data_IF_425727437020
#
_entry.id   IF_425727437020
#
_cell.length_a   1.000
_cell.length_b   1.000
_cell.length_c   1.000
_cell.angle_alpha   90.00
_cell.angle_beta   90.00
_cell.angle_gamma   90.00
#
_symmetry.space_group_name_H-M   'P 1'
#
loop_
_entity.id
_entity.type
_entity.pdbx_description
1 polymer ?
#
# COMPACT_ATOMS: atom_id res chain seq x y z
N UNK A 1 11.28 -29.07 -21.78
CA UNK A 1 10.91 -27.86 -22.46
C UNK A 1 9.40 -27.66 -21.43
N UNK A 2 9.03 -27.88 -20.49
CA UNK A 2 8.06 -27.87 -20.05
C UNK A 2 7.43 -26.35 -18.63
N UNK A 3 8.51 -25.38 -18.34
CA UNK A 3 8.37 -24.12 -17.98
C UNK A 3 8.35 -23.26 -18.48
N UNK A 4 7.70 -23.15 -20.08
CA UNK A 4 7.62 -22.07 -20.70
C UNK A 4 6.26 -21.58 -20.75
N UNK A 5 5.17 -22.94 -20.76
CA UNK A 5 3.10 -22.45 -20.78
C UNK A 5 3.18 -21.90 -19.27
N UNK A 6 3.44 -22.47 -18.26
CA UNK A 6 3.04 -21.86 -16.98
C UNK A 6 3.38 -20.51 -17.09
N UNK A 7 4.60 -20.11 -18.10
CA UNK A 7 4.61 -18.40 -17.45
C UNK A 7 3.85 -17.53 -18.12
N UNK A 8 2.85 -18.29 -19.25
CA UNK A 8 2.02 -17.53 -19.85
C UNK A 8 0.65 -17.26 -19.38
N UNK A 9 0.24 -18.64 -18.97
CA UNK A 9 -1.57 -18.36 -18.33
C UNK A 9 -1.15 -17.53 -16.68
N UNK A 10 -0.17 -17.57 -15.94
CA UNK A 10 -0.18 -16.48 -14.91
C UNK A 10 0.05 -15.38 -15.03
N UNK A 11 1.04 -14.69 -16.57
CA UNK A 11 0.62 -13.56 -17.08
C UNK A 11 -0.83 -12.81 -17.78
N UNK A 12 -1.51 -13.74 -18.45
CA UNK A 12 -2.33 -13.87 -19.30
C UNK A 12 -3.84 -13.45 -17.69
N UNK A 13 -3.41 -14.60 -16.52
CA UNK A 13 -4.68 -14.30 -15.62
C UNK A 13 -4.05 -12.84 -14.71
N UNK A 14 -3.06 -12.62 -14.96
CA UNK A 14 -2.68 -11.48 -14.21
C UNK A 14 -2.98 -9.88 -15.09
N UNK A 15 -2.93 -10.24 -16.52
CA UNK A 15 -3.29 -8.98 -17.35
C UNK A 15 -4.90 -9.29 -16.82
N UNK A 16 -5.77 -10.30 -16.89
CA UNK A 16 -6.83 -10.01 -16.97
C UNK A 16 -7.42 -9.35 -15.86
N UNK A 17 -6.67 -10.03 -14.72
CA UNK A 17 -6.58 -8.71 -13.47
C UNK A 17 -6.53 -7.76 -13.48
N UNK A 18 -5.55 -7.16 -14.39
CA UNK A 18 -5.02 -5.75 -14.75
C UNK A 18 -4.75 -4.81 -15.51
N UNK A 19 -6.03 -5.71 -16.64
CA UNK A 19 -6.47 -4.64 -17.88
C UNK A 19 -8.02 -4.15 -17.77
N UNK A 20 -8.11 -3.84 -16.79
CA UNK A 20 -9.32 -2.77 -16.39
C UNK A 20 -8.91 -1.37 -15.79
N UNK A 21 -7.78 -1.24 -16.69
CA UNK A 21 -7.20 0.06 -16.24
C UNK A 21 -7.19 1.52 -17.14
N UNK A 22 -7.71 0.85 -18.60
CA UNK A 22 -7.65 2.04 -19.24
C UNK A 22 -9.81 2.52 -19.63
N UNK A 23 -10.05 2.65 -18.15
CA UNK A 23 -11.09 3.60 -18.75
C UNK A 23 -11.78 4.07 -17.68
N UNK A 24 -10.88 5.52 -17.01
CA UNK A 24 -10.94 6.28 -16.06
C UNK A 24 -12.74 6.75 -15.19
N UNK A 25 -13.28 6.68 -16.58
CA UNK A 25 -14.68 7.21 -15.90
C UNK A 25 -15.77 6.22 -15.47
N UNK A 26 -15.10 4.98 -15.36
CA UNK A 26 -15.99 3.82 -14.50
C UNK A 26 -15.12 2.81 -12.97
N UNK A 27 -14.46 4.07 -12.60
CA UNK A 27 -13.57 3.69 -11.52
C UNK A 27 -14.11 3.15 -10.54
N UNK A 28 -15.35 3.33 -9.54
CA UNK A 28 -16.31 3.08 -8.82
C UNK A 28 -16.56 1.77 -9.16
N UNK A 29 -16.78 1.25 -10.29
CA UNK A 29 -17.28 -0.23 -10.53
C UNK A 29 -16.26 -1.14 -10.67
N UNK A 30 -14.48 -0.78 -10.39
CA UNK A 30 -13.57 -1.70 -10.12
C UNK A 30 -13.43 -2.63 -8.99
N UNK A 31 -13.03 -3.20 -8.54
CA UNK A 31 -12.50 -4.08 -7.39
C UNK A 31 -12.26 -3.10 -6.59
N UNK A 32 -11.11 -2.43 -7.26
CA UNK A 32 -10.42 -1.64 -6.15
C UNK A 32 -10.56 -0.13 -5.89
N UNK A 33 -11.73 0.39 -6.65
CA UNK A 33 -12.30 1.74 -6.04
C UNK A 33 -13.41 1.11 -4.94
N UNK A 34 -13.92 -0.32 -5.39
CA UNK A 34 -15.21 -0.71 -4.28
C UNK A 34 -14.06 -1.24 -2.92
N UNK A 35 -13.46 -1.58 -3.13
CA UNK A 35 -12.41 -2.01 -1.69
C UNK A 35 -11.87 -0.84 -0.61
N UNK A 36 -11.54 0.63 -1.46
CA UNK A 36 -11.49 1.42 -0.57
C UNK A 36 -12.03 2.05 -0.04
N UNK A 37 -13.70 2.27 -1.41
CA UNK A 37 -14.72 2.92 -0.68
C UNK A 37 -15.27 2.10 0.68
N UNK A 38 -15.15 0.80 0.61
CA UNK A 38 -15.91 -0.30 1.79
C UNK A 38 -14.44 -0.16 2.60
N UNK A 39 -13.44 0.06 2.80
CA UNK A 39 -12.31 0.61 3.82
C UNK A 39 -12.88 1.85 4.45
N UNK A 40 -13.28 3.01 4.01
CA UNK A 40 -14.01 4.11 4.42
C UNK A 40 -14.73 3.80 5.56
N UNK A 41 -16.08 3.02 4.93
CA UNK A 41 -17.45 2.69 5.49
C UNK A 41 -16.74 1.48 6.63
N UNK A 42 -15.97 0.74 6.66
CA UNK A 42 -15.36 -0.05 7.54
C UNK A 42 -15.32 0.50 8.91
N UNK A 43 -14.06 1.57 8.43
CA UNK A 43 -13.83 1.98 9.67
C UNK A 43 -14.12 3.63 9.97
N UNK A 44 -14.97 3.72 9.12
CA UNK A 44 -15.54 5.04 9.75
C UNK A 44 -17.05 4.30 10.08
N UNK A 45 -18.15 3.39 10.07
CA UNK A 45 -18.91 2.92 11.17
C UNK A 45 -18.03 2.34 12.74
N UNK A 46 -16.96 2.16 12.45
CA UNK A 46 -16.04 1.36 13.77
C UNK A 46 -15.65 2.60 14.30
N UNK A 47 -15.48 3.79 13.83
CA UNK A 47 -15.61 5.20 14.84
C UNK A 47 -17.03 5.72 15.10
N UNK A 48 -17.88 5.56 14.60
CA UNK A 48 -18.85 6.07 15.13
C UNK A 48 -19.74 5.30 16.23
N UNK A 49 -19.12 3.67 15.94
CA UNK A 49 -19.78 2.38 16.84
C UNK A 49 -19.49 2.87 17.97
N UNK A 50 -17.90 3.23 18.43
CA UNK A 50 -16.75 3.51 19.22
C UNK A 50 -17.67 5.16 20.13
N UNK A 51 -18.12 6.37 19.24
CA UNK A 51 -18.74 7.46 19.71
C UNK A 51 -19.86 7.03 20.39
N UNK A 52 -20.51 6.10 20.11
CA UNK A 52 -22.21 6.31 20.24
C UNK A 52 -22.32 5.36 20.95
N UNK A 53 -21.48 4.47 21.69
CA UNK A 53 -21.36 2.95 22.33
C UNK A 53 -22.09 3.63 24.07
N UNK A 54 -21.77 4.94 24.34
CA UNK A 54 -21.91 5.97 25.52
C UNK A 54 -23.43 6.66 25.32
N UNK A 55 -23.78 6.62 24.30
CA UNK A 55 -24.90 7.59 23.88
C UNK A 55 -26.09 7.05 23.77
N UNK A 56 -26.16 5.98 22.64
CA UNK A 56 -26.97 4.84 22.23
C UNK A 56 -26.33 3.81 21.70
N UNK A 57 -26.93 2.83 22.78
CA UNK A 57 -25.70 1.08 22.76
C UNK A 57 -26.37 0.37 21.68
N UNK A 58 -28.04 0.64 21.18
CA UNK A 58 -28.42 0.29 20.28
C UNK A 58 -28.08 0.28 18.73
N UNK A 59 -27.89 1.85 18.59
CA UNK A 59 -27.37 2.21 17.28
C UNK A 59 -25.78 2.01 17.15
N UNK A 60 -24.92 2.01 17.95
CA UNK A 60 -23.43 1.77 18.54
C UNK A 60 -23.50 -0.04 18.12
N UNK A 61 -24.51 -0.40 18.09
CA UNK A 61 -24.63 -2.17 17.85
C UNK A 61 -24.58 -2.37 15.81
N UNK A 62 -25.70 -1.51 15.86
CA UNK A 62 -25.72 -1.30 14.04
C UNK A 62 -24.52 -1.16 13.62
N UNK A 63 -23.99 -0.01 14.11
CA UNK A 63 -22.60 0.43 13.01
C UNK A 63 -21.47 -0.62 13.88
N UNK A 64 -21.45 -1.55 14.61
CA UNK A 64 -20.31 -2.35 15.25
C UNK A 64 -20.70 -3.58 13.74
N UNK A 65 -21.72 -4.13 13.81
CA UNK A 65 -22.28 -4.92 12.81
C UNK A 65 -22.05 -4.71 10.76
N UNK A 66 -22.17 -3.25 10.84
CA UNK A 66 -21.83 -3.46 9.16
C UNK A 66 -20.58 -2.60 9.25
N UNK A 67 -19.34 -2.25 10.59
CA UNK A 67 -18.19 -2.75 10.32
C UNK A 67 -17.39 -4.27 10.23
N UNK A 68 -18.47 -5.22 10.72
CA UNK A 68 -18.19 -7.11 10.54
C UNK A 68 -18.42 -6.98 9.09
N UNK A 69 -19.68 -6.62 8.60
CA UNK A 69 -19.85 -7.09 7.29
C UNK A 69 -19.27 -6.73 6.56
N UNK A 70 -18.99 -4.98 6.44
CA UNK A 70 -17.98 -4.12 5.25
C UNK A 70 -16.45 -4.84 5.45
N UNK A 71 -15.75 -5.48 6.72
CA UNK A 71 -14.24 -5.91 6.66
C UNK A 71 -14.72 -7.15 5.66
N UNK A 72 -16.07 -8.18 5.80
CA UNK A 72 -15.85 -9.40 5.41
C UNK A 72 -16.29 -9.21 3.30
N UNK A 73 -16.77 -8.21 3.27
CA UNK A 73 -17.23 -7.75 1.94
C UNK A 73 -15.84 -7.24 1.23
N UNK A 74 -14.82 -6.55 1.95
CA UNK A 74 -13.76 -6.64 1.56
C UNK A 74 -12.53 -7.27 1.11
N UNK A 75 -13.34 -8.54 2.08
CA UNK A 75 -12.13 -9.85 1.70
C UNK A 75 -12.19 -10.37 0.11
N UNK A 76 -13.71 -10.28 -0.03
CA UNK A 76 -14.26 -10.67 -1.04
C UNK A 76 -13.63 -9.97 -2.65
N UNK A 77 -13.26 -8.63 -2.26
CA UNK A 77 -13.14 -7.78 -3.51
C UNK A 77 -11.43 -7.63 -3.41
N UNK A 78 -10.49 -8.40 -2.71
CA UNK A 78 -9.35 -8.98 -2.57
C UNK A 78 -8.86 -10.36 -3.02
N UNK A 79 -10.01 -11.50 -3.14
CA UNK A 79 -9.31 -12.45 -3.61
C UNK A 79 -8.40 -12.30 -4.73
N UNK A 80 -7.36 -13.03 -4.50
CA UNK A 80 -6.58 -13.14 -6.03
C UNK A 80 -5.50 -12.43 -5.78
N UNK A 81 -5.35 -10.92 -5.26
CA UNK A 81 -4.38 -9.79 -4.92
C UNK A 81 -2.83 -10.64 -5.13
N UNK A 82 -3.17 -11.92 -4.05
CA UNK A 82 -1.63 -12.27 -3.76
C UNK A 82 -0.78 -12.74 -5.29
N UNK A 83 -1.70 -13.29 -6.40
CA UNK A 83 -1.48 -13.30 -7.58
C UNK A 83 -0.75 -12.35 -8.26
N UNK A 84 -0.72 -11.00 -8.04
CA UNK A 84 -0.07 -9.72 -8.44
C UNK A 84 0.87 -9.42 -7.71
N UNK A 85 0.67 -9.42 -6.20
CA UNK A 85 2.25 -9.23 -5.74
C UNK A 85 3.32 -10.41 -5.70
N UNK A 86 2.76 -12.06 -5.86
CA UNK A 86 3.58 -12.86 -6.39
C UNK A 86 4.75 -12.15 -8.00
N UNK A 87 4.08 -11.54 -8.63
CA UNK A 87 4.98 -11.44 -9.94
C UNK A 87 5.66 -9.86 -9.32
N UNK A 88 4.81 -9.28 -8.24
CA UNK A 88 6.03 -8.53 -8.62
C UNK A 88 7.01 -8.93 -7.59
N UNK A 89 7.40 -9.02 -6.45
CA UNK A 89 8.35 -10.16 -5.50
C UNK A 89 9.07 -10.57 -6.53
N UNK A 90 8.25 -11.48 -7.41
CA UNK A 90 9.46 -12.66 -8.44
C UNK A 90 10.41 -10.80 -9.01
N UNK A 91 9.60 -9.95 -9.75
CA UNK A 91 10.78 -9.05 -10.66
C UNK A 91 11.76 -8.32 -9.93
N UNK A 92 11.39 -7.80 -8.09
CA UNK A 92 11.68 -7.26 -7.35
C UNK A 92 13.53 -8.11 -7.32
N UNK A 93 13.27 -9.39 -6.93
CA UNK A 93 13.80 -10.67 -6.22
C UNK A 93 14.92 -10.55 -7.61
N UNK A 94 14.66 -10.61 -8.81
CA UNK A 94 15.25 -11.22 -9.97
C UNK A 94 16.61 -9.58 -9.88
N UNK A 95 15.46 -8.81 -9.75
CA UNK A 95 16.29 -7.37 -10.36
C UNK A 95 17.44 -7.42 -9.22
N UNK A 96 17.30 -7.49 -7.66
CA UNK A 96 18.24 -7.62 -6.92
C UNK A 96 19.15 -8.47 -6.84
N UNK A 97 18.94 -9.65 -7.45
CA UNK A 97 19.84 -11.09 -7.49
C UNK A 97 20.83 -10.81 -8.44
N UNK A 98 20.24 -9.90 -10.03
CA UNK A 98 20.81 -9.60 -10.59
C UNK A 98 22.07 -8.40 -10.42
N UNK A 99 21.55 -7.54 -9.37
CA UNK A 99 22.57 -6.41 -9.25
C UNK A 99 23.28 -6.65 -8.36
N UNK A 100 23.46 -7.74 -6.83
CA UNK A 100 24.04 -8.44 -6.37
C UNK A 100 25.09 -9.38 -7.27
N UNK A 101 25.17 -10.02 -7.94
CA UNK A 101 25.80 -10.48 -9.20
C UNK A 101 26.81 -9.77 -10.24
N UNK A 102 26.16 -8.68 -9.99
CA UNK A 102 26.93 -7.21 -11.05
C UNK A 102 28.20 -6.77 -9.64
N UNK A 103 27.68 -6.87 -8.90
CA UNK A 103 28.18 -5.76 -7.50
C UNK A 103 28.55 -6.31 -6.13
N UNK A 104 29.43 -8.00 -6.80
CA UNK A 104 29.10 -8.78 -5.62
C UNK A 104 30.38 -8.18 -4.70
N UNK A 105 31.26 -7.79 -5.32
CA UNK A 105 32.88 -7.54 -4.36
C UNK A 105 32.15 -6.03 -3.69
N UNK A 106 31.72 -5.27 -3.90
CA UNK A 106 31.50 -3.54 -3.20
C UNK A 106 30.28 -3.58 -2.16
N UNK A 107 30.54 -2.36 -1.48
CA UNK A 107 30.16 -2.30 -0.15
C UNK A 107 28.31 -2.35 -0.69
N UNK A 108 27.13 -2.54 0.29
CA UNK A 108 25.78 -2.20 -0.13
C UNK A 108 25.74 -0.86 -0.51
N UNK A 109 25.80 -0.39 -1.40
CA UNK A 109 25.02 1.15 -1.98
C UNK A 109 23.46 1.22 -1.23
N UNK A 110 23.28 2.28 -1.69
CA UNK A 110 22.06 2.79 -1.22
C UNK A 110 20.61 2.37 -2.26
N UNK A 111 20.97 2.10 -2.83
CA UNK A 111 20.03 1.18 -3.94
C UNK A 111 19.69 0.19 -3.70
N UNK A 112 21.02 -0.98 -3.54
CA UNK A 112 20.46 -1.71 -2.48
C UNK A 112 19.92 -1.98 -1.25
N UNK A 113 20.07 -1.39 -0.46
CA UNK A 113 19.25 -0.87 0.99
C UNK A 113 17.42 -0.93 0.69
N UNK A 114 17.29 0.02 -0.33
CA UNK A 114 16.09 0.49 -1.06
C UNK A 114 15.50 -0.81 -1.42
N UNK A 115 16.30 -1.35 -2.31
CA UNK A 115 15.37 -2.80 -3.23
C UNK A 115 15.82 -3.32 -1.98
N UNK A 116 16.32 -4.05 -0.72
CA UNK A 116 16.21 -5.15 -0.11
C UNK A 116 14.85 -4.80 0.88
N UNK A 117 14.37 -3.68 1.49
CA UNK A 117 13.22 -2.70 1.91
C UNK A 117 11.87 -2.88 1.10
N UNK A 118 11.86 -2.91 -0.22
CA UNK A 118 11.01 -2.91 -1.39
C UNK A 118 10.50 -4.59 -1.36
N UNK A 119 11.89 -5.57 -1.55
CA UNK A 119 11.19 -6.93 -1.66
C UNK A 119 10.49 -7.33 0.24
N UNK A 120 11.34 -6.81 1.23
CA UNK A 120 10.83 -6.94 2.32
C UNK A 120 9.23 -6.88 2.62
N UNK A 121 9.12 -5.47 2.21
CA UNK A 121 7.51 -5.14 2.07
C UNK A 121 6.88 -5.60 1.37
N UNK A 122 7.09 -6.14 0.29
CA UNK A 122 6.37 -6.55 -1.07
C UNK A 122 5.96 -8.64 -0.32
N UNK A 123 6.88 -8.82 0.19
CA UNK A 123 6.68 -10.28 0.40
C UNK A 123 6.02 -10.35 1.96
N UNK A 124 6.23 -9.09 2.63
CA UNK A 124 5.01 -9.28 3.96
C UNK A 124 3.85 -8.80 3.53
N UNK A 125 3.65 -8.14 2.45
CA UNK A 125 2.31 -8.19 1.75
C UNK A 125 1.85 -9.74 0.89
N UNK A 126 2.71 -9.91 0.39
CA UNK A 126 2.43 -11.41 -0.28
C UNK A 126 1.81 -12.50 0.61
N UNK A 127 2.43 -12.47 1.76
CA UNK A 127 2.04 -13.91 3.17
C UNK A 127 0.92 -12.82 3.66
N UNK A 128 0.71 -11.82 3.95
CA UNK A 128 -0.71 -11.21 4.15
C UNK A 128 -1.95 -10.95 3.08
N UNK A 129 -1.82 -11.29 2.32
CA UNK A 129 -2.91 -11.35 1.17
C UNK A 129 -3.08 -13.15 1.38
N UNK A 130 -2.29 -13.90 1.11
CA UNK A 130 -1.90 -15.41 1.53
C UNK A 130 -3.01 -15.55 2.31
N UNK A 131 -2.50 -15.02 3.55
CA UNK A 131 -3.70 -15.32 4.64
C UNK A 131 -4.78 -14.86 4.86
N UNK A 132 -4.59 -13.36 4.56
CA UNK A 132 -6.66 -12.90 4.52
C UNK A 132 -7.49 -13.88 3.17
N UNK A 133 -6.82 -14.54 2.38
CA UNK A 133 -7.30 -15.36 1.56
C UNK A 133 -7.54 -16.42 2.05
N UNK A 134 -6.64 -17.02 3.13
CA UNK A 134 -6.98 -18.10 3.59
C UNK A 134 -8.37 -18.16 4.92
N UNK A 135 -7.95 -17.01 5.62
CA UNK A 135 -9.17 -16.58 6.27
C UNK A 135 -10.41 -16.14 6.13
N UNK A 136 -10.53 -16.16 4.80
CA UNK A 136 -11.74 -16.20 4.27
C UNK A 136 -11.79 -17.60 3.73
N UNK A 137 -11.97 -18.10 3.17
CA UNK A 137 -11.90 -19.54 2.64
C UNK A 137 -12.45 -20.38 4.51
N UNK A 138 -11.67 -20.06 5.34
CA UNK A 138 -12.14 -20.46 6.78
C UNK A 138 -12.87 -20.34 7.52
N UNK A 139 -13.20 -19.05 6.97
CA UNK A 139 -14.85 -18.33 7.20
C UNK A 139 -15.83 -18.95 6.74
N UNK A 140 -16.19 -19.01 5.57
CA UNK A 140 -16.75 -19.91 4.68
C UNK A 140 -16.97 -21.52 5.00
N UNK A 141 -16.10 -21.69 5.94
CA UNK A 141 -16.22 -23.32 6.18
C UNK A 141 -15.81 -24.06 4.99
N UNK A 142 -15.00 -24.05 4.03
CA UNK A 142 -14.04 -24.22 3.09
C UNK A 142 -13.06 -25.29 3.34
N UNK A 143 -12.31 -24.31 4.35
CA UNK A 143 -10.72 -24.75 5.68
C UNK A 143 -11.61 -25.18 6.50
N UNK A 144 -10.73 -25.96 7.37
CA UNK A 144 -10.74 -25.80 8.51
C UNK A 144 -9.82 -25.43 9.70
N UNK A 145 -9.44 -23.80 9.01
CA UNK A 145 -8.34 -23.74 10.25
C UNK A 145 -8.46 -22.62 11.38
N UNK A 146 -7.79 -22.81 12.20
CA UNK A 146 -7.95 -21.47 13.59
C UNK A 146 -8.09 -20.54 12.41
N UNK A 147 -9.76 -19.24 12.81
CA UNK A 147 -9.43 -17.98 12.16
C UNK A 147 -9.23 -16.78 12.68
N UNK A 148 -8.94 -16.93 14.29
CA UNK A 148 -8.11 -16.61 15.51
C UNK A 148 -6.33 -16.28 15.05
N UNK A 149 -6.09 -17.69 14.59
CA UNK A 149 -4.48 -17.38 14.72
C UNK A 149 -4.26 -17.01 13.07
N UNK A 150 -5.28 -17.66 12.25
CA UNK A 150 -4.86 -17.00 10.69
C UNK A 150 -4.85 -15.17 10.74
N UNK A 151 -6.32 -14.88 11.40
CA UNK A 151 -6.11 -13.11 11.61
C UNK A 151 -5.08 -12.59 12.49
N UNK A 152 -4.47 -13.16 13.28
CA UNK A 152 -3.03 -12.75 13.99
C UNK A 152 -2.18 -12.67 13.15
N UNK A 153 -1.79 -13.72 12.56
CA UNK A 153 -0.66 -14.31 12.02
C UNK A 153 -0.99 -13.16 10.36
N UNK A 154 -1.92 -12.70 9.80
CA UNK A 154 -1.97 -12.15 9.06
C UNK A 154 -2.24 -10.11 9.40
N UNK A 155 -2.56 -10.23 10.46
CA UNK A 155 -1.74 -8.64 11.44
C UNK A 155 -0.16 -8.36 11.07
N UNK A 156 0.57 -9.78 11.64
CA UNK A 156 2.07 -9.27 11.74
C UNK A 156 2.97 -9.37 10.55
N UNK A 157 2.04 -9.86 9.55
CA UNK A 157 2.52 -10.07 7.95
C UNK A 157 1.89 -8.31 7.13
N UNK A 158 1.16 -8.17 7.71
CA UNK A 158 0.61 -6.96 7.37
C UNK A 158 1.69 -5.69 8.22
N UNK A 159 1.86 -6.02 9.25
CA UNK A 159 3.36 -4.95 9.49
C UNK A 159 4.64 -5.14 9.30
N UNK A 160 4.95 -6.05 9.23
CA UNK A 160 6.26 -6.69 8.26
C UNK A 160 6.06 -5.60 6.92
N UNK A 161 4.93 -5.82 5.86
CA UNK A 161 5.26 -5.28 4.85
C UNK A 161 4.58 -3.51 5.25
N UNK A 162 4.37 -3.36 6.05
CA UNK A 162 3.45 -1.72 6.52
C UNK A 162 4.97 -1.01 7.03
N UNK A 163 6.41 -1.61 7.93
CA UNK A 163 7.61 -1.02 8.13
C UNK A 163 8.16 -0.95 6.87
N UNK A 164 8.53 -2.26 6.23
CA UNK A 164 9.33 -1.81 5.05
C UNK A 164 8.90 -0.55 3.80
N UNK A 165 7.66 -0.85 3.62
CA UNK A 165 6.99 0.25 2.95
C UNK A 165 7.15 1.76 3.70
N UNK A 166 6.87 1.79 4.63
CA UNK A 166 7.50 3.42 5.60
C UNK A 166 8.67 3.33 5.35
N UNK A 167 9.92 2.90 5.50
CA UNK A 167 11.25 2.64 5.49
C UNK A 167 11.15 3.42 3.41
N UNK A 168 10.85 2.23 3.45
CA UNK A 168 10.93 2.80 1.65
C UNK A 168 10.31 4.26 0.72
N UNK A 169 9.25 4.60 1.51
CA UNK A 169 8.57 6.26 1.26
C UNK A 169 9.75 6.36 1.73
N UNK A 170 9.74 6.80 3.04
CA UNK A 170 10.86 8.02 3.50
C UNK A 170 12.04 8.30 2.94
N UNK A 171 12.72 6.81 2.55
CA UNK A 171 13.76 7.08 1.41
C UNK A 171 13.66 7.90 -0.04
N UNK A 172 12.07 7.14 -0.42
CA UNK A 172 12.20 7.81 -1.71
C UNK A 172 11.61 9.49 -1.61
N UNK A 173 11.18 9.80 -0.42
CA UNK A 173 10.81 11.35 -0.35
C UNK A 173 12.05 11.91 0.12
N UNK A 174 13.10 11.56 0.88
CA UNK A 174 14.41 12.29 0.98
C UNK A 174 15.14 12.60 -0.70
N UNK A 175 15.19 11.31 -1.56
CA UNK A 175 15.92 11.09 -2.75
C UNK A 175 14.84 12.39 -3.69
N UNK A 176 13.46 11.95 -3.65
CA UNK A 176 12.93 13.43 -4.18
C UNK A 176 12.86 15.09 -3.83
N UNK A 177 13.51 14.70 -2.48
CA UNK A 177 13.58 16.76 -2.09
C UNK A 177 15.00 16.41 -2.44
N UNK A 178 16.02 16.04 -2.59
CA UNK A 178 17.47 15.91 -2.73
C UNK A 178 17.30 16.66 -4.43
N UNK A 179 16.85 15.53 -5.42
CA UNK A 179 16.35 15.74 -6.32
C UNK A 179 16.12 16.92 -7.12
N UNK A 180 15.11 17.49 -6.27
CA UNK A 180 14.06 18.52 -6.93
C UNK A 180 15.33 19.91 -6.94
N UNK A 181 15.99 19.68 -5.48
CA UNK A 181 16.83 20.91 -4.80
C UNK A 181 18.00 21.19 -6.21
N UNK A 182 18.46 20.11 -6.54
CA UNK A 182 19.26 20.22 -7.78
C UNK A 182 19.11 19.91 -8.81
N UNK A 183 17.89 19.98 -9.15
CA UNK A 183 17.25 20.49 -10.12
C UNK A 183 17.08 21.96 -10.63
N UNK A 184 16.63 22.36 -9.31
CA UNK A 184 16.45 24.19 -8.89
C UNK A 184 17.87 24.92 -8.89
N UNK A 185 18.64 24.16 -8.14
CA UNK A 185 20.23 24.99 -8.59
C UNK A 185 20.35 24.94 -9.85
N UNK A 186 20.51 24.21 -10.65
CA UNK A 186 21.05 23.84 -12.07
C UNK A 186 20.70 24.48 -12.86
N UNK A 187 19.32 24.83 -12.60
CA UNK A 187 18.59 25.96 -13.47
C UNK A 187 19.09 27.19 -12.97
N UNK A 188 19.14 27.41 -11.84
CA UNK A 188 20.04 28.56 -11.54
C UNK A 188 20.73 29.02 -12.48
N UNK A 189 21.26 28.03 -12.02
CA UNK A 189 23.13 28.12 -12.68
C UNK A 189 23.16 28.44 -14.61
N UNK A 190 21.86 27.81 -15.02
CA UNK A 190 21.81 27.71 -16.57
C UNK A 190 21.00 29.21 -17.14
N UNK A 191 20.71 29.80 -16.08
CA UNK A 191 19.64 30.88 -16.37
C UNK A 191 20.87 31.97 -17.04
N UNK A 192 21.99 31.90 -16.19
CA UNK A 192 22.69 32.96 -16.21
C UNK A 192 23.42 32.84 -17.49
N UNK A 193 23.69 31.59 -18.22
CA UNK A 193 24.30 31.74 -19.47
C UNK A 193 23.78 31.53 -20.73
N UNK A 194 22.51 31.61 -20.95
CA UNK A 194 22.46 31.12 -22.33
C UNK A 194 20.76 32.16 -23.02
N UNK A 195 20.38 32.96 -23.96
CA UNK A 195 19.60 33.59 -24.49
C UNK A 195 19.11 33.21 -25.76
N UNK A 196 18.15 33.18 -25.67
CA UNK A 196 17.20 32.50 -27.50
C UNK A 196 16.40 31.62 -27.11
N UNK A 197 15.96 31.12 -28.08
CA UNK A 197 14.64 30.28 -28.86
C UNK A 197 14.92 28.58 -28.11
N UNK A 198 16.34 28.41 -27.66
CA UNK A 198 16.54 27.18 -26.93
C UNK A 198 15.94 26.96 -25.29
N UNK A 199 16.04 28.44 -24.63
CA UNK A 199 15.45 28.73 -23.30
C UNK A 199 14.39 28.12 -22.78
N UNK A 200 13.36 28.47 -24.20
CA UNK A 200 11.96 28.52 -23.85
C UNK A 200 11.15 27.02 -24.21
N UNK A 201 12.25 26.01 -24.47
CA UNK A 201 12.00 24.71 -24.90
C UNK A 201 12.66 23.81 -23.08
N UNK A 202 14.02 24.63 -22.92
CA UNK A 202 14.04 23.73 -21.60
C UNK A 202 13.32 24.55 -20.47
N UNK A 203 12.99 25.60 -20.14
CA UNK A 203 12.17 26.08 -19.46
C UNK A 203 11.06 25.17 -19.35
N UNK A 204 10.01 24.64 -20.52
CA UNK A 204 8.96 23.43 -20.40
C UNK A 204 9.67 22.31 -20.03
N UNK A 205 10.74 21.96 -20.12
CA UNK A 205 11.20 20.56 -19.67
C UNK A 205 11.30 20.51 -18.29
N UNK A 206 11.87 21.66 -17.72
CA UNK A 206 12.54 21.89 -16.45
C UNK A 206 11.62 21.71 -15.70
N UNK A 207 9.79 22.75 -16.22
CA UNK A 207 8.31 22.90 -15.22
C UNK A 207 8.16 21.24 -15.05
N UNK A 208 8.17 20.62 -16.75
CA UNK A 208 7.49 19.22 -16.39
C UNK A 208 8.39 18.33 -15.55
N UNK A 209 9.35 18.33 -15.61
CA UNK A 209 10.64 17.61 -14.78
C UNK A 209 10.09 18.18 -13.18
N UNK A 210 9.98 19.09 -13.05
CA UNK A 210 9.35 19.80 -11.63
C UNK A 210 8.07 19.28 -10.98
N UNK A 211 7.15 19.75 -12.11
CA UNK A 211 5.92 19.04 -11.60
C UNK A 211 6.22 17.69 -11.20
N UNK A 212 6.87 16.76 -11.98
CA UNK A 212 6.79 15.10 -11.77
C UNK A 212 7.43 15.01 -11.18
N UNK A 213 8.32 15.85 -10.01
CA UNK A 213 8.73 15.60 -8.57
C UNK A 213 7.98 16.26 -8.07
N UNK A 214 7.23 16.77 -7.60
CA UNK A 214 6.29 17.63 -7.02
C UNK A 214 5.08 16.56 -6.62
N UNK A 215 4.71 15.81 -7.90
CA UNK A 215 3.39 15.05 -8.01
C UNK A 215 4.57 13.56 -7.20
N UNK A 216 5.33 13.15 -7.56
CA UNK A 216 6.30 11.77 -6.53
C UNK A 216 6.23 12.37 -5.00
N UNK A 217 6.91 13.36 -4.77
CA UNK A 217 6.83 14.05 -3.49
C UNK A 217 5.79 14.07 -2.77
N UNK A 218 5.03 14.51 -3.49
CA UNK A 218 3.03 14.64 -2.70
C UNK A 218 2.63 13.04 -2.88
N UNK A 219 2.73 12.63 -3.55
CA UNK A 219 1.99 10.62 -3.35
C UNK A 219 3.00 9.92 -2.25
N UNK A 220 4.35 10.10 -2.03
CA UNK A 220 5.04 9.86 -0.92
C UNK A 220 4.32 9.98 0.00
N UNK A 221 3.99 11.74 0.09
CA UNK A 221 3.67 11.85 1.32
C UNK A 221 2.86 11.97 2.27
N UNK A 222 1.68 11.24 1.13
CA UNK A 222 0.08 10.60 1.14
C UNK A 222 0.41 9.59 1.86
N UNK A 223 1.40 8.74 0.92
CA UNK A 223 1.15 7.19 1.17
C UNK A 223 2.19 6.84 2.66
N UNK A 224 3.31 7.94 3.36
CA UNK A 224 3.60 7.68 4.37
C UNK A 224 2.85 7.98 5.53
N UNK A 225 1.26 9.23 5.22
CA UNK A 225 0.52 9.09 6.36
C UNK A 225 -0.36 7.89 6.52
N UNK A 226 -0.74 7.47 5.58
CA UNK A 226 -1.75 6.36 5.29
C UNK A 226 -0.70 5.10 5.82
N UNK A 227 0.60 5.09 5.21
CA UNK A 227 0.85 3.75 6.29
C UNK A 227 1.12 3.86 7.30
N UNK A 228 1.33 4.57 7.73
CA UNK A 228 1.71 5.13 9.56
C UNK A 228 0.21 4.85 9.96
N UNK A 229 -1.02 5.63 9.75
CA UNK A 229 -2.36 4.90 9.95
C UNK A 229 -2.67 3.92 10.03
N UNK A 230 -2.07 2.63 8.68
CA UNK A 230 -2.19 1.64 8.70
C UNK A 230 -1.62 1.13 9.65
N UNK A 231 -0.76 1.22 10.08
CA UNK A 231 0.16 0.58 11.06
C UNK A 231 -0.44 0.73 12.38
N UNK A 232 -1.22 1.89 12.76
CA UNK A 232 -1.81 1.50 13.77
C UNK A 232 -3.12 0.28 14.07
N UNK A 233 -3.44 0.26 12.63
CA UNK A 233 -4.50 -0.77 12.46
C UNK A 233 -4.04 -2.17 12.69
N UNK A 234 -2.98 -2.08 11.81
CA UNK A 234 -2.30 -3.66 11.71
C UNK A 234 -1.92 -3.88 13.04
N UNK A 235 -0.98 -3.75 13.97
CA UNK A 235 -0.11 -3.43 14.85
C UNK A 235 -1.83 -3.78 15.96
N UNK A 236 -2.68 -3.71 16.16
CA UNK A 236 -4.01 -3.94 16.98
C UNK A 236 -4.38 -5.19 16.37
N UNK A 237 -4.66 -5.60 15.32
CA UNK A 237 -4.80 -6.69 14.58
C UNK A 237 -3.74 -8.20 14.81
N UNK A 238 -2.37 -7.63 15.06
CA UNK A 238 -1.22 -8.61 15.61
C UNK A 238 -1.31 -8.55 17.21
N UNK A 239 -1.94 -7.77 17.85
CA UNK A 239 -2.29 -8.01 19.63
C UNK A 239 -0.88 -7.05 20.18
N UNK A 240 0.05 -6.39 18.99
CA UNK A 240 0.77 -5.98 19.69
C UNK A 240 0.59 -4.68 20.48
N UNK A 241 0.32 -3.96 20.86
CA UNK A 241 -0.38 -3.03 21.70
C UNK A 241 -0.96 -3.72 23.22
N UNK A 242 -1.43 -5.07 22.62
CA UNK A 242 -1.84 -5.82 23.97
C UNK A 242 -0.85 -6.30 24.43
N UNK A 243 0.46 -6.60 23.86
CA UNK A 243 1.67 -7.38 24.46
C UNK A 243 2.57 -6.42 25.10
N UNK A 244 2.49 -5.22 24.72
CA UNK A 244 3.29 -4.03 25.38
C UNK A 244 2.59 -3.66 26.32
N UNK A 245 1.58 -3.04 26.48
CA UNK A 245 1.13 -2.07 27.27
C UNK A 245 -0.27 -3.28 28.02
N UNK A 246 -0.50 -3.93 27.43
CA UNK A 246 -1.32 -5.23 28.39
C UNK A 246 -2.72 -4.79 28.06
N UNK A 247 -3.20 -3.87 27.47
CA UNK A 247 -4.34 -3.88 26.80
C UNK A 247 -4.27 -3.09 25.31
N UNK A 248 -5.63 -3.93 24.43
CA UNK A 248 -5.88 -3.34 23.02
C UNK A 248 -5.89 -1.69 23.01
N UNK A 249 -5.58 -1.39 21.82
CA UNK A 249 -6.04 0.21 21.59
C UNK A 249 -7.16 0.47 21.08
N UNK A 250 -7.45 1.47 21.32
CA UNK A 250 -9.27 2.07 21.78
C UNK A 250 -9.73 2.02 20.37
N UNK A 251 -10.92 0.96 20.32
CA UNK A 251 -11.87 0.86 18.76
C UNK A 251 -12.33 2.16 18.02
N UNK A 252 -12.24 3.25 19.00
CA UNK A 252 -12.27 4.72 17.84
C UNK A 252 -11.20 5.36 17.47
N UNK A 253 -9.83 4.84 18.23
CA UNK A 253 -8.42 5.20 17.52
C UNK A 253 -7.93 4.39 16.34
N UNK A 254 -8.55 3.14 16.29
CA UNK A 254 -8.26 2.30 15.46
C UNK A 254 -9.25 2.43 14.21
N UNK A 255 -10.49 2.77 14.39
CA UNK A 255 -10.95 3.44 13.55
C UNK A 255 -11.11 4.52 12.62
N UNK A 256 -10.54 5.33 13.44
CA UNK A 256 -10.19 7.06 12.76
C UNK A 256 -8.70 6.44 12.26
N UNK A 257 -7.68 5.85 12.25
CA UNK A 257 -6.54 6.04 11.80
C UNK A 257 -6.72 4.56 10.43
N UNK A 258 -8.14 3.64 10.98
CA UNK A 258 -8.61 2.69 9.17
C UNK A 258 -8.99 4.12 8.10
N UNK A 259 -10.16 4.67 8.82
CA UNK A 259 -10.79 5.62 7.80
C UNK A 259 -9.54 6.32 6.99
N UNK A 260 -8.60 7.30 7.89
CA UNK A 260 -7.84 8.57 7.21
C UNK A 260 -7.27 7.64 6.14
N UNK A 261 -6.32 6.54 6.34
CA UNK A 261 -5.81 5.82 5.53
C UNK A 261 -7.01 5.42 4.30
N UNK A 262 -7.92 4.72 4.53
CA UNK A 262 -8.84 4.73 3.91
C UNK A 262 -9.76 5.76 2.51
N UNK A 263 -9.31 7.07 3.13
CA UNK A 263 -10.01 8.42 2.66
C UNK A 263 -8.35 8.65 1.69
N UNK A 264 -7.51 8.58 2.30
CA UNK A 264 -6.22 8.79 1.09
C UNK A 264 -6.23 7.88 0.14
N UNK A 265 -6.43 7.15 0.34
CA UNK A 265 -6.52 5.78 -0.59
C UNK A 265 -7.78 5.96 -1.44
N UNK A 266 -8.60 6.40 -1.51
CA UNK A 266 -9.80 6.63 -2.11
C UNK A 266 -9.43 8.17 -3.08
N UNK A 267 -8.43 9.17 -2.33
CA UNK A 267 -8.28 10.52 -2.75
C UNK A 267 -7.33 10.13 -4.16
N UNK A 268 -6.29 9.23 -3.67
CA UNK A 268 -5.40 8.96 -4.29
C UNK A 268 -5.87 8.32 -5.87
N UNK A 269 -6.80 7.54 -5.56
CA UNK A 269 -7.46 6.79 -6.63
C UNK A 269 -8.64 8.14 -7.91
N UNK A 270 -8.81 8.75 -7.76
CA UNK A 270 -9.69 10.16 -8.21
C UNK A 270 -8.51 10.70 -8.74
N UNK A 271 -7.47 11.12 -8.22
CA UNK A 271 -6.02 12.12 -9.12
C UNK A 271 -5.52 11.15 -9.97
#
# INVERSE_FOLDING_TARGET
MAFSNERDEVAHLVKFWSSTVKIKKYLFFITEGRDKSTKCLQYGSRTLASFLVTRNPKVAAKFAALTGTASDGRKIFRLGKFLNEYVKVKAILIAFLRSRCKSAKLPWDECHKTQLLQLISRFGFLCYWVLDNLLLLSKIKFLGFDTKKLAKLCGVFWLIGLLGSLATEARTLRRVQDDEQNHLDTLERDDTREHGANLEIRAKEAARTLRELQQEKRAASLNLIKNAADLVVASNLAHLPHKIFGHPLPEGTVGTAGFISGAISCYQLYD
#
